data_IF_759219728396
#
_entry.id   IF_759219728396
#
_cell.length_a   1.000
_cell.length_b   1.000
_cell.length_c   1.000
_cell.angle_alpha   90.00
_cell.angle_beta   90.00
_cell.angle_gamma   90.00
#
_symmetry.space_group_name_H-M   'P 1'
#
loop_
_entity.id
_entity.type
_entity.pdbx_description
1 polymer ?
#
# COMPACT_ATOMS: atom_id res chain seq x y z
N UNK A 1 98.54 -15.60 -63.97
CA UNK A 1 98.32 -16.66 -64.74
C UNK A 1 97.14 -17.37 -64.57
N UNK A 2 96.07 -17.65 -64.82
CA UNK A 2 94.85 -18.57 -64.81
C UNK A 2 94.99 -19.01 -62.96
N UNK A 3 93.98 -19.31 -62.37
CA UNK A 3 92.62 -19.52 -62.53
C UNK A 3 91.85 -20.37 -61.36
N UNK A 4 90.61 -19.77 -60.79
CA UNK A 4 89.63 -20.65 -60.07
C UNK A 4 89.95 -21.77 -58.78
N UNK A 5 88.78 -21.66 -58.26
CA UNK A 5 87.58 -21.60 -57.84
C UNK A 5 86.88 -22.13 -56.68
N UNK A 6 85.63 -22.20 -56.57
CA UNK A 6 84.39 -23.05 -55.39
C UNK A 6 83.79 -22.33 -54.52
N UNK A 7 82.98 -22.27 -54.79
CA UNK A 7 81.54 -22.29 -53.71
C UNK A 7 80.77 -23.46 -53.99
N UNK A 8 79.91 -24.80 -53.01
CA UNK A 8 78.73 -23.96 -52.75
C UNK A 8 78.61 -24.46 -51.29
N UNK A 9 78.18 -23.66 -50.20
CA UNK A 9 76.78 -23.91 -50.16
C UNK A 9 76.47 -24.99 -49.23
N UNK A 10 76.02 -25.07 -48.00
CA UNK A 10 74.43 -25.13 -47.13
C UNK A 10 74.10 -26.07 -45.45
N UNK A 11 73.76 -25.11 -45.59
CA UNK A 11 72.45 -26.26 -44.34
C UNK A 11 73.18 -26.59 -42.74
N UNK A 12 72.64 -25.04 -41.83
CA UNK A 12 71.58 -25.56 -41.03
C UNK A 12 72.23 -26.44 -40.00
N UNK A 13 72.28 -26.42 -38.34
CA UNK A 13 71.15 -26.80 -37.12
C UNK A 13 71.59 -26.15 -35.81
N UNK A 14 70.45 -25.71 -35.48
CA UNK A 14 69.70 -25.18 -34.45
C UNK A 14 69.87 -25.37 -33.00
N UNK A 15 70.32 -25.03 -32.15
CA UNK A 15 69.87 -24.80 -30.80
C UNK A 15 71.42 -25.26 -29.47
N UNK A 16 70.64 -24.58 -28.11
CA UNK A 16 70.35 -24.02 -27.30
C UNK A 16 70.91 -22.82 -26.19
N UNK A 17 70.17 -22.02 -25.87
CA UNK A 17 69.95 -21.05 -24.82
C UNK A 17 71.56 -21.99 -23.44
N UNK A 18 71.99 -20.70 -22.81
CA UNK A 18 71.36 -20.18 -21.54
C UNK A 18 72.54 -18.92 -21.20
N UNK A 19 71.62 -18.28 -20.31
CA UNK A 19 72.09 -17.33 -19.32
C UNK A 19 73.21 -16.18 -19.25
N UNK A 20 73.52 -15.33 -19.06
CA UNK A 20 73.87 -14.42 -17.78
C UNK A 20 73.38 -13.12 -17.80
N UNK A 21 73.05 -12.79 -16.68
CA UNK A 21 72.83 -11.64 -16.33
C UNK A 21 73.78 -10.35 -16.03
N UNK A 22 73.32 -9.20 -16.08
CA UNK A 22 74.14 -7.91 -15.00
C UNK A 22 73.87 -6.43 -16.11
N UNK A 23 72.81 -6.40 -14.92
CA UNK A 23 72.56 -4.64 -14.40
C UNK A 23 72.70 -3.92 -15.13
N UNK A 24 71.35 -3.08 -15.47
CA UNK A 24 71.47 -1.54 -15.15
C UNK A 24 70.32 -0.76 -14.32
N UNK A 25 70.73 0.23 -13.17
CA UNK A 25 69.29 0.12 -12.32
C UNK A 25 68.61 1.46 -13.20
N UNK A 26 67.37 1.38 -13.52
CA UNK A 26 66.28 2.70 -13.56
C UNK A 26 65.73 2.61 -12.64
N UNK A 27 66.15 3.61 -11.52
CA UNK A 27 64.99 3.82 -10.20
C UNK A 27 63.27 4.63 -11.33
N UNK A 28 62.63 3.78 -11.27
CA UNK A 28 61.24 4.06 -11.67
C UNK A 28 61.01 4.56 -10.15
N UNK A 29 60.72 6.14 -9.59
CA UNK A 29 59.78 6.77 -8.57
C UNK A 29 58.23 6.31 -8.81
N UNK A 30 57.73 4.93 -8.26
CA UNK A 30 56.89 4.75 -8.24
C UNK A 30 55.94 6.20 -7.50
N UNK A 31 55.02 6.86 -8.48
CA UNK A 31 54.12 7.77 -7.70
C UNK A 31 53.02 6.46 -7.79
N UNK A 32 52.93 6.16 -7.21
CA UNK A 32 50.84 5.62 -6.64
C UNK A 32 50.28 6.15 -6.56
N UNK A 33 49.74 6.92 -7.32
CA UNK A 33 48.41 7.33 -7.31
C UNK A 33 47.23 6.69 -6.59
N UNK A 34 47.40 6.49 -5.62
CA UNK A 34 46.71 5.79 -5.01
C UNK A 34 45.07 6.60 -4.98
N UNK A 35 44.37 6.32 -6.19
CA UNK A 35 42.37 6.68 -6.61
C UNK A 35 41.75 5.79 -5.85
N UNK A 36 41.35 6.71 -4.42
CA UNK A 36 40.21 6.22 -3.48
C UNK A 36 39.17 6.34 -4.41
N UNK A 37 38.84 5.12 -5.42
CA UNK A 37 37.76 4.99 -5.96
C UNK A 37 36.11 4.97 -4.53
N UNK A 38 36.14 6.06 -4.22
CA UNK A 38 34.98 6.31 -3.41
C UNK A 38 34.05 5.18 -3.80
N UNK A 39 33.63 4.31 -3.65
CA UNK A 39 32.62 3.39 -4.14
C UNK A 39 31.73 3.72 -3.15
N UNK A 40 30.42 4.63 -3.24
CA UNK A 40 29.39 4.57 -2.54
C UNK A 40 28.84 3.02 -2.35
N UNK A 41 28.93 2.52 -1.26
CA UNK A 41 28.11 1.73 -0.95
C UNK A 41 26.14 1.72 -1.34
N UNK A 42 25.83 1.79 -1.72
CA UNK A 42 24.60 2.03 -2.16
C UNK A 42 23.96 1.21 -1.59
N UNK A 43 23.84 1.04 -0.29
CA UNK A 43 22.99 0.62 1.11
C UNK A 43 22.05 -0.01 0.27
N UNK A 44 21.23 -1.26 -0.15
CA UNK A 44 20.14 -1.53 -0.46
C UNK A 44 18.71 -1.39 0.13
N UNK A 45 18.83 -0.35 0.90
CA UNK A 45 17.65 -0.09 1.79
C UNK A 45 17.13 0.92 1.22
N UNK A 46 15.77 0.39 1.39
CA UNK A 46 14.55 1.15 0.65
C UNK A 46 14.46 2.44 1.17
N UNK A 47 14.89 3.50 -0.01
CA UNK A 47 14.44 4.89 0.26
C UNK A 47 13.20 5.37 0.94
N UNK A 48 13.63 5.90 2.37
CA UNK A 48 12.66 6.64 3.50
C UNK A 48 12.36 8.13 2.97
N UNK A 49 11.14 8.46 2.88
CA UNK A 49 10.91 9.38 3.15
C UNK A 49 9.67 10.16 4.09
N UNK A 50 9.94 11.31 4.63
CA UNK A 50 8.94 11.67 5.51
C UNK A 50 7.98 12.57 5.20
N UNK A 51 6.69 13.33 5.12
CA UNK A 51 5.71 14.35 4.73
C UNK A 51 5.97 15.19 6.33
N UNK A 52 6.92 16.09 5.39
CA UNK A 52 6.71 17.53 6.31
C UNK A 52 6.88 18.95 4.88
N UNK A 53 5.37 18.88 4.88
CA UNK A 53 4.59 20.12 3.28
C UNK A 53 5.33 21.53 4.06
N UNK A 54 6.12 22.11 3.21
CA UNK A 54 6.62 23.53 3.25
C UNK A 54 5.86 24.54 2.58
N UNK A 55 5.37 24.88 1.31
CA UNK A 55 4.49 26.06 0.68
C UNK A 55 3.26 25.25 -0.04
N UNK A 56 3.25 23.89 -0.11
CA UNK A 56 2.33 23.75 -0.34
C UNK A 56 1.42 22.45 -0.12
N UNK A 57 0.40 21.49 -0.47
CA UNK A 57 0.53 20.00 0.66
C UNK A 57 0.34 19.14 -0.98
N UNK A 58 0.79 19.15 -1.82
CA UNK A 58 1.10 18.79 -3.30
C UNK A 58 2.07 16.86 -2.98
N UNK A 59 1.37 16.29 -3.38
CA UNK A 59 1.67 15.37 -3.42
C UNK A 59 3.22 14.48 -4.06
N UNK A 60 3.14 15.09 -4.91
CA UNK A 60 4.17 15.04 -6.13
C UNK A 60 5.02 15.81 -5.88
N UNK A 61 5.07 17.06 -5.36
CA UNK A 61 5.74 18.40 -4.76
C UNK A 61 7.17 17.67 -4.26
N UNK A 62 8.50 17.24 -4.68
CA UNK A 62 9.15 17.19 -4.47
C UNK A 62 10.15 17.21 -2.75
N UNK A 63 9.57 18.74 -2.67
CA UNK A 63 10.16 19.58 -1.32
C UNK A 63 9.14 19.27 -0.09
N UNK A 64 7.93 18.43 -0.01
CA UNK A 64 7.64 18.23 0.90
C UNK A 64 7.89 17.05 1.29
N UNK A 65 8.75 16.66 0.83
CA UNK A 65 9.39 14.83 1.50
C UNK A 65 10.74 15.16 1.79
N UNK A 66 10.93 14.90 3.05
CA UNK A 66 12.31 14.75 3.96
C UNK A 66 12.98 13.32 3.75
N UNK A 67 14.20 12.91 3.13
CA UNK A 67 15.27 14.24 2.51
C UNK A 67 14.35 14.09 1.36
N UNK A 68 14.26 15.23 0.04
CA UNK A 68 13.89 15.62 -0.95
C UNK A 68 13.57 14.63 -2.37
N UNK A 69 12.43 13.97 -2.42
CA UNK A 69 12.03 13.11 -3.05
C UNK A 69 12.24 13.42 -4.69
N UNK A 70 13.45 13.34 -5.84
CA UNK A 70 13.38 13.31 -6.05
C UNK A 70 12.98 12.75 -7.86
N UNK A 71 13.45 11.77 -7.60
CA UNK A 71 12.87 10.29 -8.43
C UNK A 71 12.11 9.47 -7.53
N UNK A 72 10.67 9.46 -7.41
CA UNK A 72 9.58 8.46 -7.17
C UNK A 72 10.00 7.68 -7.75
N UNK A 73 10.02 6.27 -6.77
CA UNK A 73 10.49 4.92 -6.81
C UNK A 73 9.53 3.71 -6.23
N UNK A 74 9.47 2.53 -6.94
CA UNK A 74 8.69 2.00 -6.51
C UNK A 74 9.25 1.37 -5.28
N UNK A 75 10.10 1.61 -5.03
CA UNK A 75 10.86 1.09 -3.55
C UNK A 75 10.49 1.58 -2.51
N UNK A 76 9.77 3.13 -2.07
CA UNK A 76 10.37 3.73 -1.60
C UNK A 76 9.09 3.57 -0.31
N UNK A 77 9.59 4.23 0.88
CA UNK A 77 8.85 4.05 1.76
C UNK A 77 8.07 5.70 2.54
N UNK A 78 7.29 5.81 2.18
CA UNK A 78 6.68 6.98 2.63
C UNK A 78 6.12 7.01 4.22
N UNK A 79 6.43 8.39 4.34
CA UNK A 79 5.99 8.15 6.28
C UNK A 79 5.45 9.53 6.52
N UNK A 80 4.57 9.33 7.15
CA UNK A 80 3.29 10.32 8.45
C UNK A 80 3.51 10.22 9.32
N UNK A 81 4.77 11.39 10.39
CA UNK A 81 4.88 10.69 11.03
C UNK A 81 4.54 12.35 12.09
N UNK A 82 3.19 11.85 13.24
CA UNK A 82 2.91 13.13 13.68
C UNK A 82 3.66 13.66 14.88
N UNK A 83 5.05 13.32 14.90
CA UNK A 83 5.57 13.99 16.06
C UNK A 83 6.79 14.90 14.99
N UNK A 84 6.58 15.52 13.56
CA UNK A 84 7.14 15.88 12.85
C UNK A 84 5.76 16.98 12.52
N UNK A 85 5.03 16.61 11.70
CA UNK A 85 3.60 16.83 11.43
C UNK A 85 2.20 16.28 12.35
N UNK A 86 1.87 17.04 12.84
CA UNK A 86 0.70 16.53 13.85
C UNK A 86 -0.71 16.50 13.15
N UNK A 87 -0.95 17.21 12.08
CA UNK A 87 -1.91 16.89 11.37
C UNK A 87 -1.51 17.49 9.92
N UNK A 88 -1.89 16.87 8.85
CA UNK A 88 -1.89 17.48 7.45
C UNK A 88 -3.21 17.05 6.73
N UNK A 89 -3.02 17.88 5.77
CA UNK A 89 -4.26 17.97 4.41
C UNK A 89 -3.00 17.68 3.07
N UNK A 90 -3.16 16.36 2.52
CA UNK A 90 -2.43 16.31 1.54
C UNK A 90 -3.18 16.16 0.20
N UNK A 91 -2.71 16.46 -1.11
CA UNK A 91 -3.35 16.73 -2.49
C UNK A 91 -2.54 15.51 -3.17
N UNK A 92 -3.33 14.80 -3.50
CA UNK A 92 -2.70 13.17 -4.29
C UNK A 92 -3.19 13.12 -5.95
N UNK A 93 -1.89 14.62 -6.21
CA UNK A 93 -1.80 14.82 -7.62
C UNK A 93 -1.27 14.17 -8.58
N UNK A 94 -0.56 13.04 -8.51
CA UNK A 94 -0.01 12.32 -9.16
C UNK A 94 -0.96 12.04 -10.63
N UNK A 95 -0.54 12.35 -11.65
CA UNK A 95 -1.61 11.90 -13.45
C UNK A 95 -1.45 10.62 -13.18
N UNK A 96 -0.60 9.49 -12.97
CA UNK A 96 -0.63 8.14 -13.34
C UNK A 96 -0.80 7.36 -12.39
N UNK A 97 -0.90 6.05 -12.16
CA UNK A 97 -1.15 4.92 -11.36
C UNK A 97 0.31 5.17 -10.51
N UNK A 98 0.43 5.12 -9.09
CA UNK A 98 1.94 5.61 -8.28
C UNK A 98 2.02 4.41 -7.84
N UNK A 99 3.53 3.33 -8.06
CA UNK A 99 4.03 2.56 -7.08
C UNK A 99 4.63 2.67 -5.94
N UNK A 100 4.88 2.31 -4.95
CA UNK A 100 5.42 2.67 -3.62
C UNK A 100 5.41 1.59 -3.10
N UNK A 101 7.34 1.22 -1.94
CA UNK A 101 6.86 -0.16 -0.91
C UNK A 101 7.10 -0.03 0.44
N UNK A 102 6.22 0.93 0.81
CA UNK A 102 5.46 0.83 1.89
C UNK A 102 4.80 2.19 2.08
N UNK A 103 3.68 2.27 2.63
CA UNK A 103 2.82 3.88 3.14
C UNK A 103 2.73 3.27 4.92
N UNK A 104 3.46 4.09 5.36
CA UNK A 104 3.13 4.44 6.66
C UNK A 104 3.07 5.76 7.80
N UNK A 105 1.98 5.66 8.50
CA UNK A 105 1.43 6.43 9.13
C UNK A 105 1.54 6.22 10.85
N UNK A 106 2.26 6.82 11.54
CA UNK A 106 3.02 6.63 12.72
C UNK A 106 2.93 7.88 13.76
N UNK A 107 3.11 7.68 15.26
CA UNK A 107 3.10 9.29 16.23
C UNK A 107 1.68 10.08 16.40
N UNK A 108 0.41 8.72 16.17
CA UNK A 108 -0.73 9.59 16.35
C UNK A 108 -1.27 11.15 15.39
N UNK A 109 -0.31 10.54 14.32
CA UNK A 109 -0.58 11.30 12.64
C UNK A 109 -2.27 11.63 12.77
N UNK A 110 -2.77 12.57 12.41
CA UNK A 110 -3.78 13.07 11.60
C UNK A 110 -3.38 13.28 9.73
N UNK A 111 -3.92 12.48 9.29
CA UNK A 111 -3.25 12.59 7.59
C UNK A 111 -5.27 12.78 6.82
N UNK A 112 -5.22 14.00 6.22
CA UNK A 112 -6.47 13.97 5.28
C UNK A 112 -5.58 13.76 3.93
N UNK A 113 -6.01 12.59 3.02
CA UNK A 113 -5.35 12.57 1.67
C UNK A 113 -6.76 13.02 0.94
N UNK A 114 -6.41 13.79 0.30
CA UNK A 114 -7.35 14.62 -0.92
C UNK A 114 -7.07 13.97 -2.18
N UNK A 115 -8.22 13.44 -2.54
CA UNK A 115 -8.13 13.00 -4.45
C UNK A 115 -8.49 14.20 -5.44
N UNK A 116 -7.55 15.05 -6.81
CA UNK A 116 -7.92 15.87 -7.55
C UNK A 116 -8.55 15.11 -8.55
N UNK A 117 -8.26 13.59 -8.17
CA UNK A 117 -9.43 13.17 -10.04
C UNK A 117 -9.21 11.46 -9.16
N UNK A 118 -9.58 10.72 -10.10
CA UNK A 118 -9.27 9.72 -9.67
C UNK A 118 -8.13 8.82 -9.74
N UNK A 119 -7.46 8.16 -8.54
CA UNK A 119 -5.89 7.83 -8.29
C UNK A 119 -5.66 6.14 -8.08
N UNK A 120 -4.88 6.02 -8.66
CA UNK A 120 -4.41 4.57 -8.33
C UNK A 120 -3.08 4.33 -7.29
N UNK A 121 -2.71 4.52 -6.14
CA UNK A 121 -1.91 3.91 -5.65
C UNK A 121 -1.27 2.16 -5.23
N UNK A 122 -0.60 1.78 -6.09
CA UNK A 122 -0.21 0.50 -5.59
C UNK A 122 0.97 0.57 -4.55
N UNK A 123 0.93 -0.83 -3.45
CA UNK A 123 1.38 -0.79 -2.73
C UNK A 123 2.60 -1.70 -2.12
N UNK A 124 3.84 -2.03 -2.08
CA UNK A 124 4.50 -3.17 -1.99
C UNK A 124 5.07 -3.83 -3.38
N UNK A 125 5.17 -2.74 -3.99
CA UNK A 125 6.33 -3.31 -5.51
C UNK A 125 7.20 -4.42 -5.00
N UNK A 126 7.82 -4.20 -3.45
CA UNK A 126 8.62 -5.13 -3.22
C UNK A 126 8.14 -5.56 -1.80
N UNK A 127 9.29 -6.97 -1.49
CA UNK A 127 8.24 -7.42 -0.32
C UNK A 127 9.19 -6.77 1.10
N UNK A 128 8.39 -5.99 1.56
CA UNK A 128 8.19 -6.20 3.28
C UNK A 128 6.87 -7.30 3.77
N UNK A 129 7.17 -7.51 5.11
CA UNK A 129 6.00 -8.36 5.71
C UNK A 129 4.82 -7.53 5.65
N UNK A 130 4.93 -5.98 5.83
CA UNK A 130 3.78 -4.74 5.74
C UNK A 130 4.17 -3.80 4.63
N UNK A 131 3.21 -3.91 3.92
CA UNK A 131 3.27 -2.11 3.34
C UNK A 131 2.23 -1.28 3.46
N UNK A 132 1.36 -1.31 4.18
CA UNK A 132 0.59 0.10 4.32
C UNK A 132 0.51 -0.12 6.09
N UNK A 133 1.19 0.77 6.67
CA UNK A 133 0.81 0.51 8.18
C UNK A 133 0.29 1.78 8.64
N UNK A 134 -0.78 1.67 9.89
CA UNK A 134 -1.09 2.90 10.39
C UNK A 134 -1.15 2.45 11.94
N UNK A 135 -0.52 3.23 12.95
CA UNK A 135 -0.12 2.55 14.33
C UNK A 135 -1.44 3.18 15.31
N UNK A 136 -1.96 2.59 16.03
CA UNK A 136 -2.80 3.01 17.18
C UNK A 136 -2.64 4.92 17.58
N UNK A 137 -4.60 5.35 17.42
CA UNK A 137 -3.89 6.76 17.86
C UNK A 137 -4.16 7.56 16.50
N UNK A 138 -3.53 6.80 15.34
CA UNK A 138 -3.44 7.79 13.94
C UNK A 138 -5.05 7.68 13.51
N UNK A 139 -5.34 9.08 12.42
CA UNK A 139 -6.69 8.79 11.48
C UNK A 139 -6.39 8.93 10.36
N UNK A 140 -6.53 8.37 9.62
CA UNK A 140 -6.44 8.77 8.24
C UNK A 140 -7.94 8.43 7.45
N UNK A 141 -8.14 9.94 6.69
CA UNK A 141 -9.29 9.97 5.78
C UNK A 141 -8.61 10.29 4.67
N UNK A 142 -9.73 9.19 3.34
CA UNK A 142 -9.20 9.88 2.17
C UNK A 142 -11.10 10.19 2.09
N UNK A 143 -10.43 11.29 1.38
CA UNK A 143 -11.64 12.58 0.67
C UNK A 143 -11.90 12.98 -0.71
N UNK A 144 -12.33 12.47 -1.45
CA UNK A 144 -12.64 12.72 -2.96
C UNK A 144 -12.85 14.50 -2.90
N UNK A 145 -12.05 15.22 -3.10
CA UNK A 145 -11.78 16.28 -3.77
C UNK A 145 -11.75 16.61 -4.99
N UNK A 146 -12.26 17.30 -5.68
CA UNK A 146 -12.13 18.21 -6.82
C UNK A 146 -13.57 17.89 -8.11
N UNK A 147 -14.03 19.45 -8.32
CA UNK A 147 -14.68 19.70 -9.53
C UNK A 147 -15.81 18.78 -9.63
N UNK A 148 -16.75 18.75 -10.60
CA UNK A 148 -17.97 18.27 -10.91
C UNK A 148 -18.34 17.06 -11.78
N UNK A 149 -17.56 16.22 -10.43
CA UNK A 149 -17.35 14.70 -10.85
C UNK A 149 -17.56 13.89 -9.67
N UNK A 150 -17.06 12.67 -9.78
CA UNK A 150 -16.52 11.99 -8.28
C UNK A 150 -15.38 11.39 -8.73
N UNK A 151 -14.51 12.08 -7.47
CA UNK A 151 -13.23 11.29 -7.48
C UNK A 151 -12.54 10.66 -6.20
N UNK A 152 -12.07 9.16 -6.74
CA UNK A 152 -11.86 8.44 -5.42
C UNK A 152 -9.88 7.84 -5.81
N UNK A 153 -9.84 6.94 -4.62
CA UNK A 153 -8.60 6.52 -4.53
C UNK A 153 -8.81 5.32 -4.06
N UNK A 154 -7.70 4.24 -4.81
CA UNK A 154 -8.01 2.80 -5.01
C UNK A 154 -6.08 2.63 -4.15
N UNK A 155 -6.29 2.47 -3.16
CA UNK A 155 -5.15 1.77 -2.80
C UNK A 155 -4.76 0.29 -2.83
N UNK A 156 -4.45 -0.27 -3.84
CA UNK A 156 -4.00 -1.37 -4.23
C UNK A 156 -2.55 -2.24 -3.61
N UNK A 157 -2.73 -3.28 -2.61
CA UNK A 157 -1.90 -3.94 -1.99
C UNK A 157 -1.35 -4.93 -3.22
N UNK A 158 0.25 -4.94 -3.55
CA UNK A 158 0.84 -6.09 -4.05
C UNK A 158 0.19 -7.31 -3.77
N UNK A 159 0.15 -8.38 -4.90
CA UNK A 159 0.20 -9.86 -4.20
C UNK A 159 1.24 -10.14 -2.98
N UNK A 160 0.54 -11.17 -1.49
CA UNK A 160 1.85 -11.22 -0.86
C UNK A 160 1.94 -10.00 -0.04
N UNK A 161 1.57 -8.55 -0.27
CA UNK A 161 1.80 -7.39 0.67
C UNK A 161 0.55 -7.19 2.11
N UNK A 162 0.57 -7.03 3.05
CA UNK A 162 0.05 -6.97 3.92
C UNK A 162 -0.04 -5.04 4.31
N UNK A 163 -1.68 -4.92 4.74
CA UNK A 163 -1.91 -3.79 5.63
C UNK A 163 -1.92 -3.82 6.98
N UNK A 164 -1.71 -3.39 7.84
CA UNK A 164 -2.03 -3.45 9.25
C UNK A 164 -2.62 -2.05 10.17
N UNK A 165 -3.36 -1.95 10.18
CA UNK A 165 -4.28 -1.26 10.75
C UNK A 165 -4.73 -1.03 12.00
N UNK A 166 -4.12 -0.21 13.03
CA UNK A 166 -4.38 0.19 14.40
C UNK A 166 -5.04 1.31 14.63
N UNK A 167 -5.09 2.14 13.57
CA UNK A 167 -5.34 3.43 14.25
C UNK A 167 -6.81 3.20 13.47
N UNK A 168 -7.75 4.77 12.92
CA UNK A 168 -8.67 5.27 12.38
C UNK A 168 -8.64 5.11 10.63
N UNK A 169 -9.47 4.40 9.80
CA UNK A 169 -9.34 4.82 8.96
C UNK A 169 -10.78 5.03 8.25
N UNK A 170 -10.75 6.14 7.60
CA UNK A 170 -12.16 6.72 7.15
C UNK A 170 -12.07 7.14 5.51
N UNK A 171 -13.20 6.56 5.20
CA UNK A 171 -12.82 6.74 3.52
C UNK A 171 -14.48 7.78 3.43
N UNK A 172 -14.43 8.99 2.74
CA UNK A 172 -15.48 9.80 2.41
C UNK A 172 -15.38 10.22 1.17
N UNK A 173 -16.45 10.51 0.58
CA UNK A 173 -16.38 11.61 -0.47
C UNK A 173 -16.75 13.36 -0.03
N UNK A 174 -16.54 14.58 -0.61
CA UNK A 174 -16.77 15.66 -0.09
C UNK A 174 -18.43 16.15 0.10
N UNK A 175 -18.58 17.29 0.63
CA UNK A 175 -20.02 17.57 0.82
C UNK A 175 -20.59 17.72 0.09
N UNK A 176 -20.38 17.37 -1.15
CA UNK A 176 -21.55 18.11 -2.58
C UNK A 176 -21.10 16.87 -3.68
N UNK A 177 -20.40 15.45 -3.51
CA UNK A 177 -20.17 14.36 -4.42
C UNK A 177 -19.57 13.39 -3.79
N UNK A 178 -20.42 12.19 -3.50
CA UNK A 178 -20.02 10.99 -3.45
C UNK A 178 -18.39 10.64 -3.83
N UNK A 179 -17.73 9.28 -3.42
CA UNK A 179 -16.52 9.17 -3.47
C UNK A 179 -16.94 7.00 -3.30
N UNK A 180 -15.98 6.38 -4.41
CA UNK A 180 -15.89 5.53 -3.71
C UNK A 180 -14.33 4.46 -3.92
N UNK A 181 -13.80 5.43 -2.46
CA UNK A 181 -12.33 4.87 -2.35
C UNK A 181 -12.41 3.35 -2.03
N UNK A 182 -11.41 2.78 -2.16
CA UNK A 182 -10.91 1.39 -1.94
C UNK A 182 -9.49 1.16 -1.40
N UNK A 183 -9.50 0.23 -0.57
CA UNK A 183 -8.72 -0.28 -0.06
C UNK A 183 -8.13 -1.93 -0.40
N UNK A 184 -7.97 -2.22 -1.81
CA UNK A 184 -7.66 -3.61 -2.64
C UNK A 184 -6.70 -4.74 -1.96
N UNK A 185 -6.79 -5.88 -2.05
CA UNK A 185 -5.92 -7.39 -2.11
C UNK A 185 -6.51 -7.96 -2.66
N UNK A 186 -5.88 -8.81 -3.46
CA UNK A 186 -5.74 -10.04 -3.67
C UNK A 186 -5.36 -11.59 -3.16
N UNK A 187 -5.00 -11.02 -1.77
CA UNK A 187 -4.01 -11.94 -0.96
C UNK A 187 -4.86 -12.12 0.38
N UNK A 188 -5.52 -13.37 0.55
CA UNK A 188 -6.28 -13.58 1.55
C UNK A 188 -5.33 -13.01 3.25
N UNK A 189 -6.62 -12.29 3.65
CA UNK A 189 -6.39 -12.11 5.12
C UNK A 189 -5.06 -10.98 5.13
N UNK A 190 -4.84 -10.75 4.10
CA UNK A 190 -3.62 -9.41 3.67
C UNK A 190 -4.09 -7.86 4.63
N UNK A 191 -4.99 -7.78 4.41
CA UNK A 191 -5.51 -6.53 5.24
C UNK A 191 -6.11 -6.85 6.58
N UNK A 192 -5.20 -6.27 8.09
CA UNK A 192 -5.89 -6.55 9.03
C UNK A 192 -6.45 -5.11 10.14
N UNK A 193 -7.17 -5.26 10.78
CA UNK A 193 -7.82 -4.64 11.31
C UNK A 193 -7.62 -4.63 12.32
N UNK A 194 -6.11 -4.47 13.44
CA UNK A 194 -6.52 -5.05 14.59
C UNK A 194 -7.16 -4.66 15.61
N UNK A 195 -6.84 -5.46 17.20
CA UNK A 195 -8.22 -4.68 18.29
C UNK A 195 -7.77 -3.33 18.55
N UNK A 196 -9.04 -2.59 18.84
CA UNK A 196 -9.25 -1.05 18.91
C UNK A 196 -9.02 -0.33 17.12
N UNK A 197 -8.90 -0.47 16.43
CA UNK A 197 -8.93 -0.32 15.57
C UNK A 197 -10.03 0.39 14.88
N UNK A 198 -10.37 1.29 13.53
CA UNK A 198 -11.45 1.54 13.44
C UNK A 198 -11.84 1.53 11.92
N UNK A 199 -12.51 1.48 11.23
CA UNK A 199 -12.94 1.83 9.75
C UNK A 199 -14.54 2.51 9.79
N UNK A 200 -14.52 3.55 8.92
CA UNK A 200 -15.32 4.36 8.60
C UNK A 200 -15.72 4.54 7.05
N UNK A 201 -17.05 3.92 6.42
CA UNK A 201 -17.41 4.61 5.38
C UNK A 201 -18.55 5.33 5.71
N UNK A 202 -18.14 6.70 5.28
CA UNK A 202 -18.67 7.99 6.13
C UNK A 202 -20.12 8.14 5.19
N UNK A 203 -20.75 8.93 4.99
CA UNK A 203 -22.19 9.17 4.66
C UNK A 203 -22.09 9.62 3.42
N UNK A 204 -21.26 10.22 2.50
CA UNK A 204 -20.99 10.39 1.15
C UNK A 204 -19.98 9.52 0.98
N UNK A 205 -19.78 8.24 0.99
CA UNK A 205 -18.44 7.26 0.63
C UNK A 205 -19.96 6.59 -0.33
N UNK A 206 -19.92 5.91 -1.50
CA UNK A 206 -20.51 5.40 -2.15
C UNK A 206 -19.57 4.18 -2.68
N UNK A 207 -20.06 2.95 -2.92
CA UNK A 207 -19.27 1.57 -3.59
C UNK A 207 -19.03 0.44 -2.55
N UNK A 208 -17.59 -0.33 -2.65
CA UNK A 208 -17.17 -1.37 -1.93
C UNK A 208 -16.26 -1.11 -0.91
N UNK A 209 -15.66 -0.91 0.05
CA UNK A 209 -14.57 -0.57 0.41
C UNK A 209 -13.31 -0.80 0.03
N UNK A 210 -13.89 -2.55 0.57
CA UNK A 210 -12.42 -3.31 0.40
C UNK A 210 -12.77 -3.97 -1.08
N UNK A 211 -13.25 -3.88 -1.94
CA UNK A 211 -13.63 -4.36 -3.22
C UNK A 211 -14.90 -5.01 -3.39
N UNK A 212 -15.19 -5.96 -5.09
CA UNK A 212 -16.57 -6.50 -4.95
C UNK A 212 -16.16 -7.69 -6.15
N UNK A 213 -15.22 -7.85 -6.20
CA UNK A 213 -14.44 -8.94 -7.79
C UNK A 213 -13.92 -10.40 -6.20
N UNK A 214 -14.38 -11.73 -7.06
CA UNK A 214 -13.93 -13.07 -6.51
C UNK A 214 -11.86 -12.65 -6.33
N UNK A 215 -11.97 -12.21 -6.84
CA UNK A 215 -9.82 -11.81 -6.59
C UNK A 215 -10.23 -11.54 -4.99
N UNK A 216 -10.84 -10.70 -4.43
CA UNK A 216 -10.79 -9.89 -2.97
C UNK A 216 -11.17 -10.58 -2.15
N UNK A 217 -11.99 -12.28 -2.42
CA UNK A 217 -12.50 -12.74 -1.08
C UNK A 217 -11.50 -13.21 -0.26
N UNK A 218 -11.89 -13.03 0.99
CA UNK A 218 -11.42 -13.09 2.82
C UNK A 218 -10.08 -12.29 2.56
N UNK A 219 -9.78 -11.16 1.91
CA UNK A 219 -8.62 -10.35 2.02
C UNK A 219 -8.58 -9.33 2.81
N UNK A 220 -10.17 -9.03 3.72
CA UNK A 220 -9.89 -8.29 5.14
C UNK A 220 -10.44 -9.12 6.14
N UNK A 221 -9.76 -8.91 7.45
CA UNK A 221 -10.11 -9.24 8.66
C UNK A 221 -9.92 -8.04 9.89
N UNK A 222 -11.55 -7.81 10.12
CA UNK A 222 -11.59 -7.27 11.66
C UNK A 222 -11.13 -8.08 12.73
N UNK A 223 -10.68 -8.04 13.31
CA UNK A 223 -10.10 -8.37 14.61
C UNK A 223 -10.40 -8.57 16.14
N UNK A 224 -11.00 -9.15 16.93
CA UNK A 224 -11.33 -8.83 18.67
C UNK A 224 -11.03 -7.46 18.45
N UNK A 225 -12.04 -6.64 18.61
CA UNK A 225 -12.06 -5.32 19.28
C UNK A 225 -11.56 -4.42 17.76
N UNK A 226 -11.68 -5.16 16.69
CA UNK A 226 -11.87 -4.10 15.68
C UNK A 226 -13.08 -3.53 15.61
N UNK A 227 -13.53 -2.17 14.66
CA UNK A 227 -15.19 -1.90 14.55
C UNK A 227 -15.00 -1.09 12.95
N UNK A 228 -15.77 -1.91 12.12
CA UNK A 228 -16.61 -1.33 11.10
C UNK A 228 -17.53 -0.45 11.09
N UNK A 229 -17.57 0.95 10.83
CA UNK A 229 -18.78 1.27 10.72
C UNK A 229 -19.32 1.56 9.41
N UNK A 230 -20.46 1.27 8.51
CA UNK A 230 -21.30 1.49 7.73
C UNK A 230 -22.14 3.00 8.03
N UNK A 231 -21.42 3.70 7.75
CA UNK A 231 -22.54 5.54 7.40
C UNK A 231 -23.46 5.44 6.25
N UNK A 232 -22.17 4.75 5.38
CA UNK A 232 -22.62 5.07 3.82
C UNK A 232 -21.74 4.13 2.71
N UNK A 233 -22.31 4.09 1.27
CA UNK A 233 -21.74 3.01 0.95
C UNK A 233 -22.42 1.01 1.03
N UNK A 234 -21.87 0.85 -0.06
CA UNK A 234 -21.78 -1.13 0.16
C UNK A 234 -21.04 -1.42 1.06
N UNK A 235 -21.89 -2.93 1.46
CA UNK A 235 -21.40 -3.95 2.40
C UNK A 235 -19.94 -4.14 1.92
N UNK A 236 -19.33 -4.45 3.19
CA UNK A 236 -17.81 -4.64 2.90
C UNK A 236 -17.47 -5.76 2.61
N UNK A 237 -18.62 -6.51 1.87
CA UNK A 237 -18.33 -8.13 2.09
C UNK A 237 -18.71 -8.23 0.14
N UNK A 238 -18.58 -7.05 -0.67
CA UNK A 238 -18.79 -7.31 -1.59
C UNK A 238 -19.90 -7.18 -2.27
N UNK A 239 -19.63 -8.06 -3.77
CA UNK A 239 -21.24 -8.96 -4.44
C UNK A 239 -21.27 -10.04 -3.93
N UNK A 240 -22.65 -10.55 -4.21
CA UNK A 240 -23.18 -11.36 -4.04
C UNK A 240 -22.93 -12.92 -3.99
N UNK A 241 -21.93 -13.07 -4.39
CA UNK A 241 -20.50 -14.62 -3.73
C UNK A 241 -19.85 -14.08 -3.00
N UNK A 242 -19.23 -13.67 -2.71
CA UNK A 242 -18.11 -13.22 -2.06
C UNK A 242 -17.74 -12.66 -0.78
N UNK A 243 -16.64 -13.55 0.23
CA UNK A 243 -16.60 -13.21 0.92
C UNK A 243 -15.74 -12.06 1.39
N UNK A 244 -15.48 -10.99 0.91
CA UNK A 244 -14.31 -10.17 0.76
C UNK A 244 -14.00 -10.22 2.59
N UNK A 245 -14.78 -9.42 3.09
CA UNK A 245 -14.25 -9.21 4.57
C UNK A 245 -14.52 -10.19 5.92
N UNK A 246 -13.75 -10.65 6.67
CA UNK A 246 -13.96 -11.58 7.53
C UNK A 246 -14.30 -10.65 9.26
N UNK A 247 -15.28 -10.95 9.87
CA UNK A 247 -15.19 -10.52 11.29
C UNK A 247 -15.17 -11.72 12.54
N UNK A 248 -14.19 -11.26 12.92
CA UNK A 248 -13.60 -12.20 13.99
C UNK A 248 -14.62 -12.34 14.99
N UNK A 249 -14.47 -12.91 16.23
CA UNK A 249 -15.28 -13.33 17.67
C UNK A 249 -15.24 -11.74 18.29
N UNK A 250 -15.82 -11.19 18.40
CA UNK A 250 -15.43 -9.74 19.40
C UNK A 250 -14.97 -8.91 18.32
N UNK A 251 -15.26 -8.70 17.22
CA UNK A 251 -15.18 -7.57 16.08
C UNK A 251 -16.84 -6.71 16.57
N UNK A 252 -16.76 -5.61 16.04
CA UNK A 252 -17.88 -4.69 16.04
C UNK A 252 -18.00 -4.67 14.63
N UNK A 253 -19.47 -4.40 14.06
CA UNK A 253 -20.14 -4.00 12.81
C UNK A 253 -21.06 -3.20 13.89
N UNK A 254 -21.19 -1.86 13.49
CA UNK A 254 -22.02 -1.08 13.44
C UNK A 254 -22.91 -0.38 12.02
N UNK A 255 -23.95 -0.42 12.29
CA UNK A 255 -24.64 -0.28 10.14
C UNK A 255 -25.46 1.38 11.28
N UNK A 256 -24.84 2.11 10.40
CA UNK A 256 -25.48 3.63 11.30
C UNK A 256 -25.99 4.54 9.44
N UNK A 257 -25.94 3.41 7.98
CA UNK A 257 -26.74 4.27 6.72
C UNK A 257 -28.13 4.47 6.97
N UNK A 258 -28.42 5.40 6.65
CA UNK A 258 -29.97 5.93 6.16
C UNK A 258 -30.95 5.74 5.11
N UNK A 259 -29.70 4.79 4.32
CA UNK A 259 -30.98 4.80 2.76
C UNK A 259 -30.64 3.61 1.41
N UNK A 260 -29.33 3.73 1.47
CA UNK A 260 -29.10 3.23 0.38
C UNK A 260 -27.46 1.83 0.58
N UNK A 261 -27.20 2.08 1.79
CA UNK A 261 -26.34 0.61 2.47
C UNK A 261 -27.18 -0.58 2.46
N UNK A 262 -26.76 -1.50 2.34
CA UNK A 262 -26.83 -2.99 3.13
C UNK A 262 -25.51 -3.85 3.86
N UNK A 263 -26.43 -3.76 4.40
CA UNK A 263 -25.67 -4.89 6.10
C UNK A 263 -24.65 -6.27 5.24
N UNK A 264 -25.60 -6.86 4.54
CA UNK A 264 -24.91 -7.93 3.36
C UNK A 264 -25.48 -9.47 4.46
N UNK A 265 -26.16 -9.19 4.88
CA UNK A 265 -26.39 -10.60 5.60
C UNK A 265 -26.45 -12.25 5.59
N UNK A 266 -26.64 -12.93 4.39
CA UNK A 266 -27.16 -13.83 3.79
C UNK A 266 -24.99 -14.61 3.82
N UNK A 267 -25.49 -15.56 4.27
CA UNK A 267 -23.93 -16.32 4.79
C UNK A 267 -22.82 -15.75 5.07
N UNK A 268 -23.08 -14.96 6.03
CA UNK A 268 -22.18 -14.13 6.96
C UNK A 268 -22.28 -14.19 8.52
N UNK A 269 -20.87 -14.61 8.89
CA UNK A 269 -20.76 -14.49 10.04
C UNK A 269 -20.15 -12.96 10.62
N UNK A 270 -20.80 -12.63 11.91
CA UNK A 270 -20.44 -11.45 12.56
C UNK A 270 -20.24 -11.33 14.05
N UNK A 271 -18.69 -10.67 14.65
CA UNK A 271 -19.31 -10.78 15.89
C UNK A 271 -20.16 -10.24 16.95
N UNK A 272 -20.11 -8.81 16.90
CA UNK A 272 -21.04 -8.18 17.22
C UNK A 272 -21.79 -7.65 16.43
N UNK A 273 -22.92 -7.24 16.05
CA UNK A 273 -24.09 -6.65 15.17
C UNK A 273 -24.79 -5.35 15.49
N UNK A 274 -24.40 -4.17 15.82
CA UNK A 274 -25.57 -3.38 15.76
C UNK A 274 -26.12 -3.10 14.68
N UNK A 275 -27.57 -2.48 14.84
CA UNK A 275 -28.06 -1.81 13.72
C UNK A 275 -28.75 -0.51 13.97
N UNK A 276 -28.22 0.94 13.95
CA UNK A 276 -28.60 2.16 14.27
C UNK A 276 -28.84 2.60 12.83
N UNK A 277 -30.30 2.28 12.28
CA UNK A 277 -30.80 2.89 11.03
C UNK A 277 -32.23 2.29 11.32
N UNK A 278 -32.96 3.27 10.57
CA UNK A 278 -34.55 3.15 10.43
C UNK A 278 -34.84 1.90 9.42
N UNK A 279 -34.02 1.51 9.14
CA UNK A 279 -34.40 0.36 7.97
C UNK A 279 -32.73 -0.35 7.44
N UNK A 280 -32.93 -1.46 7.53
CA UNK A 280 -31.90 -2.04 6.70
C UNK A 280 -32.68 -2.96 4.66
N UNK A 281 -32.12 -2.19 4.05
CA UNK A 281 -32.82 -2.12 2.40
C UNK A 281 -33.35 -3.53 2.76
N UNK A 282 -34.30 -4.37 2.06
CA UNK A 282 -34.54 -5.48 1.57
C UNK A 282 -33.85 -6.58 0.66
N UNK A 283 -33.17 -5.41 0.15
CA UNK A 283 -32.64 -6.29 -0.82
C UNK A 283 -31.23 -6.27 -0.06
N UNK A 284 -30.92 -6.08 1.38
CA UNK A 284 -29.98 -6.14 2.10
C UNK A 284 -28.83 -7.77 2.73
N UNK A 285 -30.62 -8.36 2.66
CA UNK A 285 -30.52 -10.18 2.68
C UNK A 285 -29.97 -10.54 1.35
N UNK A 286 -28.99 -10.54 1.03
CA UNK A 286 -28.45 -10.93 -0.43
C UNK A 286 -28.42 -12.60 -0.55
N UNK A 287 -29.76 -13.45 -0.41
CA UNK A 287 -29.44 -14.76 -0.28
C UNK A 287 -30.27 -15.60 0.77
N UNK A 288 -30.88 -16.41 0.73
CA UNK A 288 -31.44 -17.01 1.69
C UNK A 288 -30.26 -18.06 2.88
N UNK A 289 -29.24 -17.31 2.68
CA UNK A 289 -28.41 -18.14 3.53
C UNK A 289 -28.14 -17.94 4.74
N UNK A 290 -27.94 -18.92 5.85
CA UNK A 290 -27.86 -18.42 7.58
C UNK A 290 -27.15 -17.49 7.67
N UNK A 291 -27.43 -16.47 8.10
CA UNK A 291 -26.66 -15.70 8.95
C UNK A 291 -26.14 -15.96 10.75
N UNK A 292 -25.29 -15.82 10.91
CA UNK A 292 -24.36 -16.11 12.09
C UNK A 292 -24.22 -15.08 12.99
N UNK A 293 -24.68 -14.36 14.13
CA UNK A 293 -24.23 -14.01 15.43
C UNK A 293 -23.46 -14.45 16.27
N UNK A 294 -22.46 -13.95 16.57
CA UNK A 294 -21.69 -14.87 17.60
C UNK A 294 -21.60 -14.23 18.74
N UNK A 295 -21.65 -13.08 19.24
CA UNK A 295 -22.46 -12.29 20.37
C UNK A 295 -23.75 -11.74 20.55
N UNK A 296 -23.51 -10.73 20.54
CA UNK A 296 -24.69 -9.66 20.55
C UNK A 296 -25.42 -9.00 19.43
N UNK A 297 -26.44 -9.16 18.88
CA UNK A 297 -27.44 -8.27 18.07
C UNK A 297 -28.23 -7.27 18.78
N UNK A 298 -27.62 -5.87 18.68
CA UNK A 298 -28.31 -4.63 19.03
C UNK A 298 -29.11 -3.88 18.05
N UNK A 299 -30.65 -4.02 18.05
CA UNK A 299 -31.38 -2.96 17.23
C UNK A 299 -31.78 -1.96 17.65
N UNK A 300 -31.22 -0.69 17.59
CA UNK A 300 -31.28 0.66 18.20
C UNK A 300 -32.32 1.58 17.24
N UNK A 301 -33.16 1.53 16.05
CA UNK A 301 -33.86 2.08 15.66
C UNK A 301 -34.70 1.00 14.44
N UNK A 302 -35.28 1.44 14.22
CA UNK A 302 -36.15 0.50 12.37
C UNK A 302 -36.90 -0.72 12.63
N UNK A 303 -37.17 -1.09 11.23
CA UNK A 303 -37.66 -2.68 11.29
C UNK A 303 -36.79 -3.29 10.42
N UNK A 304 -36.18 -4.55 10.67
CA UNK A 304 -35.29 -5.25 9.87
C UNK A 304 -35.70 -6.73 9.88
N UNK A 305 -35.51 -6.73 8.26
CA UNK A 305 -35.72 -8.51 7.97
C UNK A 305 -34.67 -9.16 8.05
N UNK A 306 -34.56 -10.06 8.46
CA UNK A 306 -33.23 -11.55 8.44
C UNK A 306 -34.28 -12.39 8.48
N UNK A 307 -32.94 -13.31 7.36
CA UNK A 307 -33.38 -14.44 6.74
C UNK A 307 -33.60 -15.88 8.14
N UNK A 308 -34.43 -16.02 7.78
CA UNK A 308 -34.86 -17.43 8.85
C UNK A 308 -33.97 -19.22 8.45
N UNK A 309 -33.14 -19.60 9.34
CA UNK A 309 -32.84 -20.68 8.57
C UNK A 309 -34.23 -21.96 8.51
N UNK A 310 -34.81 -22.35 7.50
CA UNK A 310 -35.67 -23.56 7.25
C UNK A 310 -34.92 -24.60 7.33
#
# INVERSE_FOLDING_TARGET
MMLNGGIPLRLDLETPMLQTSTTHHFRVTSAVTLLFLLTTFASFGQPRYQWQPLTDSNWDTAANWVPTRLSPAATDVLVFDGTFTPSTSVTLDFTASQNIGQLIFINRVQATLNTVGSQTLVIGAQSPAVGLQMDAGTLVQVVGRLGSSNSSLAMQLAVGTRAAIAGRLEFSGNASFTSSHTLLSATAKAIEFTGGSYFLSGTTFEGFPFGSLTANTESVVFRSGATFEQAGGRSPFGERTYAVTIFDLGSYYLYTAGGTGSVGLSGRTFGYLTVNANRTPTAGTYGANKVIIQNDLMILSGTHTFNEAV
#
